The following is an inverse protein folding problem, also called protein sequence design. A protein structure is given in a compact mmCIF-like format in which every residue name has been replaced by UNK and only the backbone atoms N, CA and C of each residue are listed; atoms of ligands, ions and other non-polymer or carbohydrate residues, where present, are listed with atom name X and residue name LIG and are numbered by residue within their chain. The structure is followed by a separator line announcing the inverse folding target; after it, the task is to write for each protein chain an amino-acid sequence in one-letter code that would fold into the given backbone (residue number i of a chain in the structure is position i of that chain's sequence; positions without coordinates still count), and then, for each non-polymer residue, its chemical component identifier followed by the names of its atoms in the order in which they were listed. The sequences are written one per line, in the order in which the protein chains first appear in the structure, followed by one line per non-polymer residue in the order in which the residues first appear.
data_IF_638486511752
#
_entry.id   IF_638486511752
#
_cell.length_a   1.000
_cell.length_b   1.000
_cell.length_c   1.000
_cell.angle_alpha   90.00
_cell.angle_beta   90.00
_cell.angle_gamma   90.00
#
_symmetry.space_group_name_H-M   'P 1'
#
loop_
_entity.id
_entity.type
_entity.pdbx_description
1 polymer ?
#
# COMPACT_ATOMS: atom_id res chain seq x y z
N UNK A 1 2.14 0.23 19.11
CA UNK A 1 1.33 -1.12 18.47
C UNK A 1 2.12 -1.69 17.46
N UNK A 2 2.31 -3.21 17.39
CA UNK A 2 2.69 -3.82 16.32
C UNK A 2 1.78 -4.79 15.67
N UNK A 3 1.70 -4.17 14.36
CA UNK A 3 0.23 -4.60 13.68
C UNK A 3 1.02 -5.66 12.01
N UNK A 4 0.81 -6.84 12.59
CA UNK A 4 1.02 -7.55 11.62
C UNK A 4 -0.08 -8.56 10.71
N UNK A 5 0.63 -8.33 9.45
CA UNK A 5 -1.08 -8.72 7.94
C UNK A 5 0.03 -9.69 7.41
N UNK A 6 -1.15 -11.12 7.05
CA UNK A 6 -0.55 -11.95 6.09
C UNK A 6 -1.74 -12.38 5.00
N UNK A 7 -1.70 -12.87 4.09
CA UNK A 7 -2.14 -13.17 2.99
C UNK A 7 -1.99 -13.52 1.94
N UNK A 8 -2.54 -14.10 0.82
CA UNK A 8 -2.01 -15.09 -0.29
C UNK A 8 -2.95 -14.45 -0.99
N UNK A 9 -3.68 -13.60 -1.71
CA UNK A 9 -4.44 -13.49 -2.95
C UNK A 9 -4.19 -13.68 -3.88
N UNK A 10 -5.06 -14.41 -4.99
CA UNK A 10 -4.89 -14.84 -6.06
C UNK A 10 -5.25 -13.11 -7.22
N UNK A 11 -4.26 -13.39 -7.74
CA UNK A 11 -4.55 -11.86 -8.74
C UNK A 11 -4.36 -12.38 -10.28
N UNK A 12 -5.63 -12.13 -11.09
CA UNK A 12 -5.88 -12.28 -12.31
C UNK A 12 -4.98 -11.63 -13.17
N UNK A 13 -3.58 -11.57 -13.73
CA UNK A 13 -2.81 -10.82 -14.00
C UNK A 13 -1.02 -11.59 -13.94
N UNK A 14 -0.40 -11.04 -15.44
CA UNK A 14 0.67 -11.60 -15.50
C UNK A 14 1.34 -11.18 -14.38
N UNK A 15 2.60 -11.87 -14.02
CA UNK A 15 3.76 -11.72 -13.09
C UNK A 15 4.47 -9.78 -13.02
N UNK A 16 4.24 -10.33 -14.20
CA UNK A 16 5.42 -8.92 -14.82
C UNK A 16 4.50 -7.34 -14.18
N UNK A 17 3.30 -7.31 -14.75
CA UNK A 17 2.59 -6.34 -14.47
C UNK A 17 2.31 -6.14 -13.30
N UNK A 18 2.11 -7.38 -12.81
CA UNK A 18 1.79 -7.00 -10.83
C UNK A 18 3.49 -6.78 -10.11
N UNK A 19 4.22 -7.21 -10.77
CA UNK A 19 5.61 -6.71 -10.18
C UNK A 19 5.81 -4.87 -10.79
N UNK A 20 5.22 -4.39 -11.51
CA UNK A 20 5.58 -3.17 -12.50
C UNK A 20 4.97 -2.59 -11.09
N UNK A 21 3.48 -2.54 -10.94
CA UNK A 21 2.51 -1.91 -10.28
C UNK A 21 2.92 -1.86 -8.90
N UNK A 22 3.65 -3.02 -7.95
CA UNK A 22 4.25 -3.00 -6.59
C UNK A 22 5.27 -2.35 -6.16
N UNK A 23 6.50 -2.27 -7.44
CA UNK A 23 7.09 -0.86 -7.28
C UNK A 23 7.24 0.63 -7.78
N UNK A 24 5.75 0.59 -8.33
CA UNK A 24 5.09 2.11 -8.63
C UNK A 24 4.83 3.02 -7.17
N UNK A 25 5.91 3.82 -6.97
CA UNK A 25 5.22 4.26 -5.28
C UNK A 25 3.86 5.00 -5.58
N UNK A 26 3.58 5.67 -6.64
CA UNK A 26 2.49 6.29 -6.76
C UNK A 26 0.83 5.41 -6.92
N UNK A 27 1.09 4.08 -7.87
CA UNK A 27 0.09 3.35 -7.27
C UNK A 27 0.05 2.42 -6.19
N UNK A 28 0.81 2.27 -5.10
CA UNK A 28 0.99 1.54 -3.88
C UNK A 28 0.09 2.89 -2.97
N UNK A 29 0.75 4.01 -3.37
CA UNK A 29 0.14 4.84 -2.23
C UNK A 29 -1.57 5.26 -2.54
N UNK A 30 -1.95 5.14 -3.76
CA UNK A 30 -3.17 5.27 -4.09
C UNK A 30 -4.30 4.33 -3.69
N UNK A 31 -4.30 3.12 -3.25
CA UNK A 31 -4.47 1.62 -3.02
C UNK A 31 -4.53 1.68 -1.26
N UNK A 32 -3.46 2.16 -1.14
CA UNK A 32 -3.16 2.51 0.54
C UNK A 32 -4.01 2.80 1.45
N UNK A 33 -4.52 2.14 1.90
CA UNK A 33 -5.86 2.61 3.15
C UNK A 33 -5.22 3.84 3.96
N UNK A 34 -6.16 4.92 3.60
CA UNK A 34 -5.39 6.53 4.75
C UNK A 34 -4.60 7.25 4.35
N UNK A 35 -4.12 6.82 3.44
CA UNK A 35 -2.65 7.74 2.74
C UNK A 35 -3.69 8.94 2.04
N UNK A 36 -2.83 9.98 2.32
CA UNK A 36 -3.34 11.61 2.38
C UNK A 36 -2.53 12.21 1.12
N UNK A 37 -0.52 11.81 1.31
CA UNK A 37 0.20 12.16 0.50
C UNK A 37 1.46 11.60 0.54
N UNK A 38 2.23 11.17 -0.31
CA UNK A 38 3.34 10.44 -0.80
C UNK A 38 4.48 11.09 -1.21
N UNK A 39 5.67 11.50 -0.79
CA UNK A 39 6.80 12.12 -1.24
C UNK A 39 8.09 11.26 -1.46
N UNK A 40 8.58 10.99 -2.67
CA UNK A 40 9.54 10.67 -2.40
C UNK A 40 11.33 11.37 -2.49
N UNK A 41 11.85 10.85 -1.12
CA UNK A 41 13.22 11.45 -1.17
C UNK A 41 14.23 10.85 -2.41
N UNK A 42 14.51 9.62 -2.49
CA UNK A 42 14.90 9.35 -3.22
C UNK A 42 14.30 7.76 -4.04
N UNK A 43 15.28 7.03 -4.76
CA UNK A 43 14.68 5.62 -5.27
C UNK A 43 14.02 4.78 -4.18
N UNK A 44 14.29 4.50 -2.94
CA UNK A 44 14.28 3.59 -2.38
C UNK A 44 13.55 4.34 -0.68
N UNK A 45 13.86 5.70 -0.61
CA UNK A 45 12.79 6.28 0.84
C UNK A 45 12.16 6.84 0.14
N UNK A 46 10.89 6.67 1.12
CA UNK A 46 9.50 7.52 0.40
C UNK A 46 9.08 8.39 2.69
N UNK A 47 8.46 9.49 2.05
CA UNK A 47 7.39 10.27 3.44
C UNK A 47 6.01 9.96 3.26
N UNK A 48 5.43 9.23 4.00
CA UNK A 48 4.39 8.74 3.67
C UNK A 48 3.40 9.74 4.72
N UNK A 49 2.18 11.04 4.76
CA UNK A 49 1.48 11.06 5.78
C UNK A 49 0.09 9.94 5.62
N UNK A 50 -0.35 9.34 6.61
CA UNK A 50 -1.39 8.94 6.31
C UNK A 50 -1.93 9.02 7.67
N UNK A 51 -3.51 8.91 7.57
CA UNK A 51 -4.56 8.97 8.26
C UNK A 51 -5.33 8.04 8.82
N UNK A 52 -4.94 7.60 9.63
CA UNK A 52 -6.13 6.53 10.06
C UNK A 52 -6.84 7.18 11.34
N UNK A 53 -8.10 7.24 10.95
CA UNK A 53 -8.83 7.44 11.84
C UNK A 53 -8.84 6.43 12.68
N UNK A 54 -9.63 6.70 14.50
CA UNK A 54 -9.05 5.87 15.23
C UNK A 54 -11.22 5.02 15.43
N UNK A 55 -11.01 4.24 14.95
CA UNK A 55 -12.29 3.59 14.32
C UNK A 55 -12.05 2.11 13.67
N UNK A 56 -13.66 1.77 13.90
CA UNK A 56 -13.18 0.58 13.08
C UNK A 56 -13.32 -0.04 11.88
N UNK A 57 -12.11 -0.35 11.56
CA UNK A 57 -11.72 -0.98 10.39
C UNK A 57 -12.56 -2.50 10.03
N UNK A 58 -13.12 -2.65 8.87
CA UNK A 58 -13.65 -3.69 8.70
C UNK A 58 -12.62 -4.24 7.04
N UNK A 59 -11.83 -4.73 7.49
CA UNK A 59 -11.21 -5.86 5.81
C UNK A 59 -11.80 -7.22 5.91
N UNK A 60 -12.15 -7.43 4.93
CA UNK A 60 -13.04 -8.68 4.49
C UNK A 60 -11.85 -9.54 3.25
N UNK A 61 -11.23 -10.41 3.59
CA UNK A 61 -10.57 -11.44 2.86
C UNK A 61 -11.78 -12.16 2.04
#
# INVERSE_FOLDING_TARGET
MRLEFSGAPEITAPPDVVWKRLLDHEFVASVAPGVESVQAIDDRHFKVVSGFGVGAVKVRF
#
